data_IF_983112506423
#
_entry.id   IF_983112506423
#
_cell.length_a   1.000
_cell.length_b   1.000
_cell.length_c   1.000
_cell.angle_alpha   90.00
_cell.angle_beta   90.00
_cell.angle_gamma   90.00
#
_symmetry.space_group_name_H-M   'P 1'
#
loop_
_entity.id
_entity.type
_entity.pdbx_description
1 polymer ?
#
# COMPACT_ATOMS: atom_id res chain seq x y z
N UNK A 1 25.15 -20.30 -44.33
CA UNK A 1 24.09 -19.14 -43.67
C UNK A 1 24.83 -19.04 -41.78
N UNK A 2 24.87 -18.56 -41.19
CA UNK A 2 25.13 -17.80 -40.13
C UNK A 2 23.90 -17.53 -38.79
N UNK A 3 23.41 -17.97 -38.56
CA UNK A 3 21.95 -17.73 -37.86
C UNK A 3 22.65 -17.02 -36.34
N UNK A 4 22.65 -15.85 -36.40
CA UNK A 4 22.55 -14.98 -34.96
C UNK A 4 21.43 -14.89 -34.70
N UNK A 5 21.08 -15.51 -33.15
CA UNK A 5 20.05 -15.39 -32.39
C UNK A 5 20.25 -14.15 -31.90
N UNK A 6 19.50 -13.49 -31.50
CA UNK A 6 19.48 -12.94 -30.62
C UNK A 6 19.19 -12.75 -29.45
N UNK A 7 20.01 -12.42 -28.13
CA UNK A 7 19.75 -12.56 -27.00
C UNK A 7 19.21 -11.25 -26.08
N UNK A 8 18.03 -11.54 -25.83
CA UNK A 8 17.18 -10.51 -24.93
C UNK A 8 17.81 -10.50 -23.31
N UNK A 9 17.92 -9.73 -23.22
CA UNK A 9 18.39 -9.58 -21.59
C UNK A 9 17.13 -9.19 -20.87
N UNK A 10 16.32 -9.39 -20.02
CA UNK A 10 15.25 -9.02 -19.30
C UNK A 10 16.27 -8.67 -17.78
N UNK A 11 15.86 -7.26 -17.98
CA UNK A 11 16.76 -6.61 -16.77
C UNK A 11 15.45 -6.48 -15.69
N UNK A 12 15.52 -7.49 -14.99
CA UNK A 12 14.65 -7.27 -14.11
C UNK A 12 14.80 -6.33 -12.64
N UNK A 13 14.04 -5.46 -12.41
CA UNK A 13 14.07 -4.08 -11.57
C UNK A 13 13.40 -5.00 -10.68
N UNK A 14 14.43 -5.56 -9.63
CA UNK A 14 14.19 -5.55 -8.19
C UNK A 14 13.13 -4.53 -7.45
N UNK A 15 12.29 -4.15 -7.48
CA UNK A 15 11.79 -3.43 -6.82
C UNK A 15 11.64 -3.24 -5.19
N UNK A 16 12.80 -2.32 -4.51
CA UNK A 16 12.87 -2.32 -3.21
C UNK A 16 12.13 -1.52 -2.42
N UNK A 17 10.47 -2.24 -2.65
CA UNK A 17 9.38 -1.83 -1.97
C UNK A 17 9.86 -1.79 -0.16
N UNK A 18 9.78 -0.88 0.09
CA UNK A 18 10.06 -0.71 2.03
C UNK A 18 8.86 -0.84 2.72
N UNK A 19 7.73 -1.02 2.18
CA UNK A 19 6.74 -1.26 2.77
C UNK A 19 5.45 -1.84 2.02
N UNK A 20 4.57 -2.68 2.23
CA UNK A 20 3.81 -4.13 1.57
C UNK A 20 2.24 -4.09 2.11
N UNK A 21 1.22 -3.91 1.36
CA UNK A 21 -0.23 -4.29 2.21
C UNK A 21 -0.34 -5.87 1.95
N UNK A 22 -0.53 -6.26 3.01
CA UNK A 22 -0.71 -7.26 3.02
C UNK A 22 -2.28 -7.98 3.00
N UNK A 23 -3.62 -6.76 3.51
CA UNK A 23 -4.95 -6.76 3.46
C UNK A 23 -5.37 -5.36 3.30
N UNK A 24 -6.37 -4.89 2.43
CA UNK A 24 -7.10 -5.69 2.01
C UNK A 24 -6.45 -6.10 0.72
N UNK A 25 -6.80 -7.63 -0.32
CA UNK A 25 -6.12 -7.69 -1.27
C UNK A 25 -7.28 -6.97 -2.03
N UNK A 26 -6.73 -7.22 -3.79
CA UNK A 26 -7.17 -6.48 -5.28
C UNK A 26 -8.67 -7.14 -5.15
N UNK A 27 -9.53 -6.56 -5.16
CA UNK A 27 -10.87 -6.90 -5.58
C UNK A 27 -11.44 -7.43 -3.91
N UNK A 28 -11.20 -6.52 -3.12
CA UNK A 28 -11.87 -7.07 -2.06
C UNK A 28 -13.29 -6.20 -1.58
N UNK A 29 -14.29 -7.10 -0.73
CA UNK A 29 -15.26 -5.54 -0.24
C UNK A 29 -15.42 -5.57 0.74
N UNK A 30 -15.93 -4.43 0.62
CA UNK A 30 -15.61 -3.61 2.21
C UNK A 30 -16.95 -3.57 2.56
N UNK A 31 -17.69 -3.21 3.24
CA UNK A 31 -19.10 -3.04 3.76
C UNK A 31 -18.98 -1.74 4.83
N UNK A 32 -19.87 -1.05 3.94
CA UNK A 32 -19.95 0.26 4.88
C UNK A 32 -20.50 1.06 6.28
N UNK A 33 -20.08 1.10 7.47
CA UNK A 33 -19.80 1.59 8.79
C UNK A 33 -19.32 0.08 9.17
N UNK A 34 -18.82 -0.84 8.64
CA UNK A 34 -18.06 -1.97 9.45
C UNK A 34 -16.82 -1.71 9.54
N UNK A 35 -16.48 -2.58 10.44
CA UNK A 35 -14.58 -2.69 10.72
C UNK A 35 -14.29 -3.92 9.74
N UNK A 36 -12.84 -3.40 9.15
CA UNK A 36 -12.26 -4.45 8.71
C UNK A 36 -10.78 -4.39 9.32
N UNK A 37 -9.90 -5.14 8.75
CA UNK A 37 -8.44 -5.22 9.08
C UNK A 37 -7.53 -4.64 8.02
N UNK A 38 -7.00 -3.81 8.17
CA UNK A 38 -5.87 -3.90 7.55
C UNK A 38 -4.24 -4.42 7.89
N UNK A 39 -3.72 -4.73 6.69
CA UNK A 39 -2.41 -5.45 7.25
C UNK A 39 -1.33 -4.98 6.76
N UNK A 40 -0.44 -4.27 7.45
CA UNK A 40 0.65 -3.53 6.48
C UNK A 40 1.99 -4.22 7.03
N UNK A 41 2.92 -4.93 5.99
CA UNK A 41 4.22 -5.75 5.78
C UNK A 41 5.03 -4.61 6.10
N UNK A 42 6.36 -5.40 6.67
CA UNK A 42 7.58 -5.09 6.36
C UNK A 42 8.25 -5.74 5.58
N UNK A 43 8.65 -5.96 4.11
CA UNK A 43 9.46 -7.14 4.05
C UNK A 43 10.60 -6.27 3.69
N UNK A 44 11.05 -7.55 3.76
CA UNK A 44 13.11 -7.51 3.86
C UNK A 44 13.49 -6.26 3.01
N UNK A 45 14.10 -5.12 3.67
CA UNK A 45 14.84 -4.35 2.47
C UNK A 45 16.01 -4.25 2.62
N UNK A 46 16.90 -4.18 1.48
CA UNK A 46 17.99 -3.77 1.75
C UNK A 46 18.35 -2.86 2.20
N UNK A 47 17.36 -1.62 1.82
CA UNK A 47 17.65 -0.03 2.34
C UNK A 47 17.08 0.30 3.65
N UNK A 48 17.89 0.37 4.77
CA UNK A 48 17.13 0.87 6.02
C UNK A 48 16.65 2.31 5.93
N UNK A 49 15.28 2.22 6.44
CA UNK A 49 14.37 3.17 6.38
C UNK A 49 13.90 3.73 7.99
N UNK A 50 14.26 4.97 8.43
CA UNK A 50 13.96 5.85 9.57
C UNK A 50 12.71 5.94 9.54
N UNK A 51 11.51 5.16 10.07
CA UNK A 51 9.87 5.54 10.16
C UNK A 51 9.34 6.80 10.24
N UNK A 52 8.68 7.76 9.84
CA UNK A 52 8.48 9.11 9.93
C UNK A 52 6.39 8.51 10.09
N UNK A 53 6.22 7.50 9.45
CA UNK A 53 4.79 7.12 9.49
C UNK A 53 4.03 6.77 8.32
N UNK A 54 2.82 6.16 8.67
CA UNK A 54 1.67 5.97 7.75
C UNK A 54 0.61 6.72 7.53
N UNK A 55 -0.16 6.78 6.24
CA UNK A 55 -1.44 6.72 6.78
C UNK A 55 -2.19 5.71 5.34
N UNK A 56 -3.41 5.56 6.28
CA UNK A 56 -4.30 4.43 5.37
C UNK A 56 -5.33 5.02 5.29
N UNK A 57 -6.05 5.12 3.78
CA UNK A 57 -7.19 6.21 3.28
C UNK A 57 -7.98 5.11 2.01
N UNK A 58 -9.07 5.24 1.90
CA UNK A 58 -9.40 5.07 1.12
C UNK A 58 -10.46 6.31 -0.15
N UNK A 59 -10.31 5.73 -0.97
CA UNK A 59 -11.43 7.07 -1.85
C UNK A 59 -12.23 6.06 -3.00
N UNK A 60 -13.37 6.42 -3.09
CA UNK A 60 -14.44 6.61 -4.53
C UNK A 60 -13.81 6.36 -5.70
N UNK A 61 -14.02 5.66 -6.50
CA UNK A 61 -13.62 5.93 -7.74
C UNK A 61 -14.86 6.48 -8.39
N UNK A 62 -14.85 7.86 -9.21
CA UNK A 62 -15.87 8.12 -10.39
C UNK A 62 -15.74 7.72 -11.73
N UNK A 63 -17.04 7.18 -11.75
CA UNK A 63 -17.08 6.42 -13.41
C UNK A 63 -15.69 5.56 -13.57
N UNK A 64 -15.69 4.84 -13.23
CA UNK A 64 -14.53 4.02 -12.91
C UNK A 64 -13.40 4.41 -12.91
N UNK A 65 -13.11 5.58 -12.44
CA UNK A 65 -11.69 6.37 -12.15
C UNK A 65 -11.15 6.79 -11.33
N UNK A 66 -10.31 5.79 -10.61
CA UNK A 66 -10.03 6.26 -9.11
C UNK A 66 -8.83 7.60 -9.26
N UNK A 67 -9.14 8.12 -8.46
CA UNK A 67 -8.30 9.69 -8.26
C UNK A 67 -6.36 8.80 -7.85
N UNK A 68 -5.62 9.41 -8.14
CA UNK A 68 -4.05 8.85 -7.73
C UNK A 68 -3.89 9.03 -6.43
N UNK A 69 -3.23 8.60 -5.56
CA UNK A 69 -2.60 8.87 -4.23
C UNK A 69 -2.39 9.99 -4.05
N UNK A 70 -1.27 10.36 -5.05
CA UNK A 70 -0.85 11.72 -4.97
C UNK A 70 -1.47 13.11 -4.65
N UNK A 71 -2.40 12.90 -5.54
CA UNK A 71 -3.30 14.10 -5.63
C UNK A 71 -4.44 13.91 -4.79
N UNK A 72 -4.93 13.08 -4.58
CA UNK A 72 -6.17 12.70 -3.54
C UNK A 72 -6.47 11.39 -2.70
N UNK A 73 -5.72 11.14 -1.35
CA UNK A 73 -6.26 10.31 -1.17
C UNK A 73 -7.70 9.92 -0.49
N UNK A 74 -8.49 10.90 -0.34
CA UNK A 74 -9.77 10.72 -0.10
C UNK A 74 -10.36 10.97 1.63
N UNK A 75 -10.80 9.25 2.21
CA UNK A 75 -11.16 9.48 3.50
C UNK A 75 -10.35 8.60 4.30
N UNK A 76 -9.03 9.36 4.96
CA UNK A 76 -8.22 9.15 5.86
C UNK A 76 -8.80 8.31 6.94
N UNK A 77 -8.45 6.89 7.55
CA UNK A 77 -9.04 6.17 8.45
C UNK A 77 -7.95 5.62 9.46
N UNK A 78 -6.47 6.18 8.77
CA UNK A 78 -5.31 5.87 10.05
C UNK A 78 -4.43 6.96 9.57
N UNK A 79 -3.70 7.92 10.49
CA UNK A 79 -2.51 8.45 10.45
C UNK A 79 -1.57 8.28 11.58
N UNK A 80 -0.78 7.94 11.23
CA UNK A 80 0.54 7.95 12.62
C UNK A 80 1.60 6.89 12.43
N UNK A 81 2.11 6.58 13.56
CA UNK A 81 3.05 5.31 13.66
C UNK A 81 2.73 4.02 13.58
N UNK A 82 3.83 3.44 12.37
CA UNK A 82 3.60 1.98 11.69
C UNK A 82 5.13 1.21 12.83
N UNK A 83 4.63 0.31 13.86
CA UNK A 83 5.68 -0.51 14.61
C UNK A 83 5.07 -1.49 14.13
N UNK A 84 5.67 -2.07 13.62
CA UNK A 84 5.82 -3.70 12.73
C UNK A 84 6.09 -4.76 13.73
N UNK A 85 5.78 -5.69 14.07
CA UNK A 85 6.14 -6.59 15.30
C UNK A 85 6.44 -7.99 13.97
N UNK A 86 7.30 -8.70 14.92
CA UNK A 86 8.16 -9.99 13.91
C UNK A 86 7.03 -11.02 14.62
N UNK A 87 6.40 -11.79 13.56
CA UNK A 87 5.40 -13.05 13.89
C UNK A 87 5.97 -14.61 13.43
N UNK A 88 6.34 -14.98 13.95
CA UNK A 88 6.55 -16.16 13.39
C UNK A 88 6.31 -17.09 12.53
N UNK A 89 7.12 -17.53 11.15
CA UNK A 89 6.53 -18.01 10.00
C UNK A 89 5.69 -16.99 9.40
N UNK A 90 5.10 -15.70 9.65
CA UNK A 90 4.25 -14.79 8.67
C UNK A 90 5.36 -13.42 8.32
N UNK A 91 6.75 -13.29 8.86
CA UNK A 91 7.01 -12.65 8.55
C UNK A 91 6.98 -10.71 9.41
N UNK A 92 6.91 -9.67 9.40
CA UNK A 92 6.93 -8.94 10.21
C UNK A 92 6.06 -7.72 9.77
N UNK A 93 5.12 -7.94 10.19
CA UNK A 93 3.84 -6.84 10.36
C UNK A 93 2.84 -6.22 11.15
N UNK A 94 2.38 -5.05 10.83
CA UNK A 94 0.81 -4.65 11.54
C UNK A 94 -0.71 -4.62 11.24
N UNK A 95 -0.94 -4.69 12.48
CA UNK A 95 -2.65 -5.07 11.74
C UNK A 95 -3.15 -3.78 12.00
N UNK A 96 -4.16 -3.24 11.29
CA UNK A 96 -5.27 -2.39 11.87
C UNK A 96 -6.38 -2.09 11.25
N UNK A 97 -7.54 -2.52 12.79
CA UNK A 97 -8.68 -2.28 12.94
C UNK A 97 -9.17 -1.05 12.20
N UNK A 98 -10.13 -0.74 11.38
CA UNK A 98 -10.39 0.12 10.65
C UNK A 98 -11.49 0.22 9.95
N UNK A 99 -12.82 1.52 10.53
CA UNK A 99 -14.26 1.22 9.58
C UNK A 99 -14.38 2.05 8.90
N UNK A 100 -14.99 1.50 7.95
CA UNK A 100 -15.16 2.12 6.46
C UNK A 100 -16.38 3.14 6.62
N UNK A 101 -16.32 4.18 5.97
CA UNK A 101 -17.15 5.26 6.84
C UNK A 101 -18.60 5.23 6.00
N UNK A 102 -19.78 4.95 6.55
CA UNK A 102 -21.17 4.95 6.84
C UNK A 102 -21.58 5.74 5.09
N UNK A 103 -21.00 6.96 5.11
CA UNK A 103 -21.55 8.24 4.22
C UNK A 103 -20.83 7.58 2.85
N UNK A 104 -19.88 6.58 2.69
CA UNK A 104 -19.17 6.41 1.36
C UNK A 104 -20.05 6.18 0.11
N UNK A 105 -19.92 6.65 -1.22
CA UNK A 105 -21.00 6.15 -2.15
C UNK A 105 -20.04 4.42 -2.38
N UNK A 106 -21.73 3.70 -2.69
CA UNK A 106 -21.45 1.97 -3.01
C UNK A 106 -20.54 2.31 -4.65
N UNK A 107 -19.60 1.13 -4.31
CA UNK A 107 -19.01 0.95 -5.49
C UNK A 107 -17.36 0.85 -5.54
N UNK A 108 -16.85 0.76 -6.47
CA UNK A 108 -15.30 0.91 -6.91
C UNK A 108 -14.81 1.62 -5.82
N UNK A 109 -13.65 1.14 -5.13
CA UNK A 109 -13.00 2.20 -4.30
C UNK A 109 -11.12 1.72 -4.56
N UNK A 110 -10.36 2.72 -4.12
CA UNK A 110 -9.03 2.46 -4.13
C UNK A 110 -8.79 2.54 -2.55
N UNK A 111 -8.47 1.58 -1.80
CA UNK A 111 -7.42 1.50 -0.48
C UNK A 111 -6.06 1.58 -0.47
N UNK A 112 -5.31 3.11 0.04
CA UNK A 112 -4.27 3.08 -0.35
C UNK A 112 -3.71 3.15 1.23
N UNK A 113 -2.21 2.66 1.46
CA UNK A 113 -1.37 2.94 2.10
C UNK A 113 -0.35 3.88 1.74
N UNK A 114 0.05 4.97 2.02
CA UNK A 114 0.76 6.02 1.89
C UNK A 114 2.01 5.79 3.32
N UNK A 115 3.28 5.80 3.28
CA UNK A 115 3.88 5.45 3.71
C UNK A 115 5.45 6.93 3.53
N UNK A 116 5.75 7.33 4.35
CA UNK A 116 6.75 8.32 4.74
C UNK A 116 7.98 7.76 5.85
N UNK A 117 9.02 7.92 5.01
CA UNK A 117 10.32 7.46 5.67
C UNK A 117 11.44 7.97 5.55
N UNK A 118 12.76 8.44 6.22
CA UNK A 118 13.97 8.69 5.88
C UNK A 118 15.30 7.38 5.68
N UNK A 119 15.51 7.86 3.99
CA UNK A 119 16.15 6.50 3.59
C UNK A 119 17.94 7.26 3.72
N UNK A 120 18.54 6.65 3.37
CA UNK A 120 20.18 7.02 3.49
C UNK A 120 21.21 7.40 4.94
N UNK A 121 22.39 7.55 4.56
CA UNK A 121 23.38 8.02 5.32
C UNK A 121 23.04 9.86 5.70
N UNK A 122 23.01 9.98 4.67
CA UNK A 122 22.00 12.05 4.91
C UNK A 122 20.88 11.99 4.50
N UNK A 123 19.83 11.56 5.37
CA UNK A 123 18.63 10.83 5.38
C UNK A 123 17.38 11.80 4.64
N UNK A 124 17.24 11.74 3.55
CA UNK A 124 15.91 11.89 2.53
C UNK A 124 15.01 11.43 2.52
N UNK A 125 13.85 12.34 2.63
CA UNK A 125 12.38 11.66 2.34
C UNK A 125 11.76 10.89 1.25
N UNK A 126 11.64 9.81 1.70
CA UNK A 126 10.83 8.84 0.62
C UNK A 126 9.13 9.02 0.95
N UNK A 127 8.96 9.23 -0.17
CA UNK A 127 7.07 9.24 -0.28
C UNK A 127 7.11 7.55 -1.50
N UNK A 128 6.03 7.18 -0.99
CA UNK A 128 5.75 5.60 -1.51
C UNK A 128 4.30 5.08 -1.17
N UNK A 129 3.77 4.74 -2.01
CA UNK A 129 2.20 4.61 -1.69
C UNK A 129 2.33 3.19 -2.40
N UNK A 130 1.34 2.31 -1.94
CA UNK A 130 0.56 0.92 -2.42
C UNK A 130 -0.86 1.56 -2.62
N UNK A 131 -1.49 0.47 -3.34
CA UNK A 131 -2.83 0.41 -3.91
C UNK A 131 -2.99 -0.49 -4.14
N UNK A 132 -4.79 -0.77 -3.49
CA UNK A 132 -5.62 -1.57 -4.28
C UNK A 132 -6.61 -1.49 -4.44
N UNK A 133 -7.09 -2.07 -5.47
CA UNK A 133 -8.81 -1.73 -5.66
C UNK A 133 -9.73 -2.68 -5.02
N UNK A 134 -10.60 -2.29 -4.49
CA UNK A 134 -11.91 -2.41 -3.59
C UNK A 134 -13.23 -2.04 -3.80
N UNK A 135 -14.34 -3.17 -3.37
CA UNK A 135 -15.55 -2.59 -3.54
C UNK A 135 -16.37 -2.10 -2.00
N UNK A 136 -17.02 -1.25 -2.18
CA UNK A 136 -18.10 -0.33 -1.52
C UNK A 136 -19.34 -0.89 -1.04
N UNK A 137 -19.97 -1.70 -0.24
CA UNK A 137 -21.27 -1.99 -0.37
C UNK A 137 -22.35 -1.75 1.26
#
# INVERSE_FOLDING_TARGET
MKNLLPVISFAVLTAAQTIELGAPTDGAVLSRGSEFTAQVLKPGSLQPCIEVGIALAVNSCNDGVCPQPSDQLGNVLYAGPWTPTAHPSSGNYQNFTLQVPEYMPEGPATFTLTHLCLIGAGPVPLLEFRNVTVTVE
#
